data_IF_270646112341
#
_entry.id   IF_270646112341
#
_cell.length_a   1.000
_cell.length_b   1.000
_cell.length_c   1.000
_cell.angle_alpha   90.00
_cell.angle_beta   90.00
_cell.angle_gamma   90.00
#
_symmetry.space_group_name_H-M   'P 1'
#
loop_
_entity.id
_entity.type
_entity.pdbx_description
1 polymer ?
#
# COMPACT_ATOMS: atom_id res chain seq x y z
N UNK A 1 10.51 19.27 -6.06
CA UNK A 1 10.06 17.41 -6.12
C UNK A 1 9.32 17.21 -5.56
N UNK A 2 7.92 17.54 -5.16
CA UNK A 2 7.03 16.40 -4.32
C UNK A 2 7.39 15.55 -4.18
N UNK A 3 7.27 14.93 -2.74
CA UNK A 3 7.39 13.80 -2.27
C UNK A 3 6.09 13.17 -2.23
N UNK A 4 5.75 12.13 -2.40
CA UNK A 4 4.44 11.31 -1.94
C UNK A 4 4.77 10.53 -1.26
N UNK A 5 3.66 9.81 -0.29
CA UNK A 5 3.71 8.87 0.65
C UNK A 5 3.04 7.48 0.67
N UNK A 6 3.76 6.20 0.54
CA UNK A 6 3.29 5.05 0.08
C UNK A 6 2.64 4.39 0.76
N UNK A 7 1.87 3.96 1.15
CA UNK A 7 1.24 2.88 2.22
C UNK A 7 1.09 1.41 1.83
N UNK A 8 2.20 0.46 2.23
CA UNK A 8 2.68 -0.99 2.38
C UNK A 8 1.75 -1.63 2.73
N UNK A 9 1.69 -2.83 2.33
CA UNK A 9 1.04 -3.71 3.31
C UNK A 9 1.27 -5.39 2.50
N UNK A 10 1.21 -6.55 3.31
CA UNK A 10 1.73 -7.33 2.89
C UNK A 10 3.14 -7.27 2.39
N UNK A 11 2.75 -8.07 0.88
CA UNK A 11 4.40 -8.17 0.43
C UNK A 11 5.58 -7.02 0.35
N UNK A 12 4.80 -5.91 0.36
CA UNK A 12 5.46 -4.58 -0.26
C UNK A 12 5.94 -4.16 1.10
N UNK A 13 5.82 -4.54 2.19
CA UNK A 13 6.12 -4.34 3.53
C UNK A 13 7.62 -4.70 3.28
N UNK A 14 7.96 -5.61 2.85
CA UNK A 14 9.77 -6.16 2.48
C UNK A 14 10.10 -5.32 2.03
N UNK A 15 11.64 -4.92 2.89
CA UNK A 15 12.02 -3.64 2.57
C UNK A 15 12.88 -4.19 1.47
N UNK A 16 13.57 -5.49 0.78
CA UNK A 16 14.27 -5.79 0.12
C UNK A 16 13.81 -5.55 -1.42
N UNK A 17 12.08 -6.31 -1.65
CA UNK A 17 11.50 -6.16 -2.76
C UNK A 17 11.04 -4.48 -2.66
N UNK A 18 10.87 -3.63 -1.65
CA UNK A 18 10.83 -2.05 -2.22
C UNK A 18 12.15 -1.55 -3.10
N UNK A 19 13.39 -1.87 -2.34
CA UNK A 19 14.98 -1.59 -2.82
C UNK A 19 14.97 -1.66 -4.21
N UNK A 20 13.93 -3.07 -4.73
CA UNK A 20 14.56 -3.50 -5.77
C UNK A 20 13.33 -2.55 -6.66
N UNK A 21 12.13 -2.65 -6.56
CA UNK A 21 11.50 -1.51 -7.32
C UNK A 21 11.56 -0.26 -7.18
N UNK A 22 12.18 0.51 -6.00
CA UNK A 22 11.85 1.68 -5.66
C UNK A 22 13.37 2.24 -5.32
N UNK A 23 14.24 1.93 -5.88
CA UNK A 23 15.70 2.40 -4.83
C UNK A 23 15.80 3.80 -3.95
N UNK A 24 15.77 5.02 -4.61
CA UNK A 24 15.79 5.53 -3.68
C UNK A 24 14.21 6.49 -2.94
N UNK A 25 13.31 5.14 -2.39
CA UNK A 25 12.07 5.15 -1.47
C UNK A 25 12.92 4.86 -0.21
N UNK A 26 12.24 5.95 0.81
CA UNK A 26 12.95 5.87 1.87
C UNK A 26 11.47 5.29 3.12
N UNK A 27 12.07 4.35 4.16
CA UNK A 27 11.15 4.27 4.64
C UNK A 27 11.23 4.72 6.11
N UNK A 28 9.94 5.46 5.97
CA UNK A 28 9.93 6.70 7.61
C UNK A 28 8.89 6.34 8.58
N UNK A 29 8.04 5.63 8.20
CA UNK A 29 7.30 5.28 9.77
C UNK A 29 6.08 4.22 9.43
N UNK A 30 5.15 4.11 10.43
CA UNK A 30 4.25 3.16 10.52
C UNK A 30 2.77 3.47 10.50
N UNK A 31 1.91 3.15 10.32
CA UNK A 31 0.47 3.54 10.92
C UNK A 31 -0.93 2.50 10.59
N UNK A 32 -1.47 2.45 10.38
CA UNK A 32 -2.39 1.33 10.86
C UNK A 32 -3.82 2.06 9.42
N UNK A 33 -4.19 0.83 8.60
CA UNK A 33 -5.53 1.50 8.07
C UNK A 33 -7.09 0.34 8.72
N UNK A 34 -7.65 2.11 9.62
CA UNK A 34 -8.23 1.57 10.08
C UNK A 34 -9.87 1.36 9.52
N UNK A 35 -10.73 0.35 9.96
CA UNK A 35 -11.99 -0.27 9.17
C UNK A 35 -11.85 -0.55 8.00
N UNK A 36 -10.33 -1.76 7.58
CA UNK A 36 -10.13 -2.51 6.58
C UNK A 36 -9.75 -3.57 7.27
N UNK A 37 -9.40 -4.64 6.34
CA UNK A 37 -8.77 -6.13 6.47
C UNK A 37 -7.97 -6.67 5.54
N UNK A 38 -7.10 -7.23 6.13
CA UNK A 38 -6.60 -8.08 4.78
C UNK A 38 -7.35 -8.71 4.02
N UNK A 39 -6.98 -9.38 2.67
CA UNK A 39 -7.98 -10.14 1.65
C UNK A 39 -7.24 -10.40 0.73
N UNK A 40 -7.50 -11.73 0.65
CA UNK A 40 -6.83 -12.27 -0.41
C UNK A 40 -7.98 -12.49 -1.38
N UNK A 41 -7.66 -11.97 -2.84
CA UNK A 41 -8.45 -11.90 -4.44
C UNK A 41 -7.52 -12.51 -5.22
N UNK A 42 -7.94 -13.78 -6.31
CA UNK A 42 -7.30 -14.16 -7.20
C UNK A 42 -7.93 -14.01 -8.84
N UNK A 43 -7.59 -14.91 -9.35
CA UNK A 43 -8.01 -15.15 -10.38
C UNK A 43 -7.13 -16.50 -11.20
N UNK A 44 -7.25 -16.81 -12.13
CA UNK A 44 -6.66 -18.10 -12.29
C UNK A 44 -5.36 -18.46 -11.93
N UNK A 45 -4.71 -17.45 -12.56
CA UNK A 45 -3.02 -17.49 -12.39
C UNK A 45 -2.79 -17.29 -10.44
N UNK A 46 -3.66 -17.18 -9.30
CA UNK A 46 -3.04 -17.35 -7.86
C UNK A 46 -3.89 -15.90 -7.76
N UNK A 47 -3.68 -15.94 -6.28
CA UNK A 47 -4.41 -14.86 -5.34
C UNK A 47 -3.36 -14.09 -4.72
N UNK A 48 -3.98 -12.46 -4.85
CA UNK A 48 -3.49 -11.47 -4.21
C UNK A 48 -3.66 -11.14 -3.31
N UNK A 49 -2.38 -9.97 -2.66
CA UNK A 49 -3.22 -9.60 -1.53
C UNK A 49 -3.82 -8.25 -1.88
N UNK A 50 -4.89 -7.73 -0.99
CA UNK A 50 -5.46 -6.54 -1.31
C UNK A 50 -6.30 -6.09 -0.09
N UNK A 51 -6.58 -4.68 0.70
CA UNK A 51 -7.75 -4.64 1.85
C UNK A 51 -8.95 -4.56 1.51
N UNK A 52 -9.94 -4.37 2.30
CA UNK A 52 -11.26 -4.09 1.80
C UNK A 52 -11.78 -3.88 3.27
N UNK A 53 -12.71 -2.29 2.87
CA UNK A 53 -13.70 -2.18 4.47
C UNK A 53 -14.35 -3.36 5.20
N UNK A 54 -13.96 -3.14 6.39
CA UNK A 54 -14.55 -3.83 7.41
C UNK A 54 -14.19 -3.35 8.80
N UNK A 55 -15.36 -2.49 9.03
CA UNK A 55 -15.90 -2.14 10.30
C UNK A 55 -15.24 -2.59 11.42
N UNK A 56 -14.37 -2.07 12.08
CA UNK A 56 -13.54 -2.88 13.53
C UNK A 56 -12.57 -3.30 13.01
N UNK A 57 -12.30 -3.34 11.94
CA UNK A 57 -10.65 -4.20 12.02
C UNK A 57 -9.45 -3.11 11.28
N UNK A 58 -8.65 -3.56 11.25
CA UNK A 58 -7.24 -2.43 11.37
C UNK A 58 -6.08 -3.68 10.58
N UNK A 59 -5.19 -2.83 9.85
CA UNK A 59 -4.22 -3.50 8.96
C UNK A 59 -2.96 -2.39 9.39
N UNK A 60 -2.15 -3.05 10.07
CA UNK A 60 -0.86 -2.28 10.10
C UNK A 60 -0.02 -2.07 8.69
N UNK A 61 0.66 -0.89 8.93
CA UNK A 61 0.83 -0.98 7.64
C UNK A 61 2.48 0.05 7.44
N UNK A 62 3.43 0.00 6.47
CA UNK A 62 4.56 0.66 6.44
C UNK A 62 4.23 2.09 5.65
N UNK A 63 4.52 2.58 5.77
CA UNK A 63 4.86 4.43 5.00
C UNK A 63 6.17 4.54 4.57
N UNK A 64 5.96 4.65 3.13
CA UNK A 64 7.68 4.83 2.17
C UNK A 64 7.16 6.39 1.88
N UNK A 65 8.45 6.97 1.82
CA UNK A 65 8.73 8.27 1.21
C UNK A 65 8.99 7.90 -0.16
N UNK A 66 8.27 8.43 -1.32
CA UNK A 66 8.81 8.20 -2.89
C UNK A 66 8.87 9.19 -3.92
N UNK A 67 9.72 9.56 -4.30
CA UNK A 67 9.53 10.11 -5.68
C UNK A 67 8.37 9.93 -6.46
N UNK A 68 7.81 10.88 -7.49
CA UNK A 68 7.27 10.73 -8.82
C UNK A 68 7.60 9.52 -9.71
N UNK A 69 9.12 9.72 -9.75
CA UNK A 69 9.55 8.39 -10.57
C UNK A 69 9.43 6.69 -9.93
N UNK A 70 9.45 6.59 -8.69
CA UNK A 70 8.75 5.64 -7.86
C UNK A 70 8.10 5.14 -7.91
N UNK A 71 7.38 6.15 -8.06
CA UNK A 71 5.61 5.87 -7.92
C UNK A 71 4.76 5.67 -9.50
N UNK A 72 5.21 5.74 -10.34
CA UNK A 72 5.79 5.43 -11.64
C UNK A 72 6.04 4.33 -12.00
N UNK A 73 7.03 3.85 -11.41
CA UNK A 73 7.41 2.32 -10.73
C UNK A 73 6.07 1.15 -10.72
N UNK A 74 5.98 1.89 -9.05
CA UNK A 74 4.86 1.48 -8.57
C UNK A 74 3.75 0.77 -9.17
N UNK A 75 2.88 2.22 -10.17
CA UNK A 75 1.62 2.18 -10.69
C UNK A 75 2.02 0.79 -11.69
N UNK A 76 2.85 0.22 -12.39
CA UNK A 76 3.64 -0.52 -13.45
C UNK A 76 3.61 -1.68 -12.78
N UNK A 77 3.93 -1.41 -11.48
CA UNK A 77 4.11 -2.67 -10.89
C UNK A 77 2.51 -3.70 -10.42
N UNK A 78 1.92 -2.89 -9.87
CA UNK A 78 0.88 -3.23 -9.51
C UNK A 78 -0.55 -3.33 -10.60
N UNK A 79 -0.12 -2.57 -11.73
CA UNK A 79 -0.79 -2.83 -12.83
C UNK A 79 -1.93 -1.82 -12.80
N UNK A 80 -1.79 -0.38 -12.14
CA UNK A 80 -2.53 0.35 -11.85
C UNK A 80 -2.75 1.04 -13.29
N UNK A 81 -4.10 1.77 -13.97
CA UNK A 81 -5.11 1.89 -12.79
C UNK A 81 -6.06 0.26 -13.09
N UNK A 82 -5.74 -0.64 -13.96
CA UNK A 82 -6.45 -1.81 -14.38
C UNK A 82 -6.71 -3.11 -13.19
N UNK A 83 -5.87 -3.43 -12.99
CA UNK A 83 -6.05 -4.28 -11.79
C UNK A 83 -5.82 -3.77 -9.97
N UNK A 84 -5.32 -2.78 -9.82
CA UNK A 84 -5.28 -2.25 -8.80
C UNK A 84 -5.54 -0.59 -8.61
N UNK A 85 -6.87 -0.18 -8.15
CA UNK A 85 -7.03 1.17 -7.85
C UNK A 85 -6.13 1.83 -7.29
N UNK A 86 -5.59 3.44 -7.07
CA UNK A 86 -5.16 4.15 -6.46
C UNK A 86 -6.00 4.93 -5.35
N UNK A 87 -5.75 4.85 -3.99
CA UNK A 87 -6.93 5.51 -2.86
C UNK A 87 -6.17 6.09 -2.30
N UNK A 88 -6.48 8.02 -2.31
CA UNK A 88 -5.64 9.03 -1.44
C UNK A 88 -6.79 9.19 0.00
N UNK A 89 -5.59 8.67 1.31
CA UNK A 89 -6.36 9.53 2.27
C UNK A 89 -5.06 9.68 3.37
N UNK A 90 -6.02 10.68 4.60
CA UNK A 90 -4.75 11.04 5.12
C UNK A 90 -4.77 10.31 6.85
N UNK A 91 -3.81 9.73 7.13
CA UNK A 91 -3.40 9.05 8.18
C UNK A 91 -2.57 9.70 9.27
N UNK A 92 -2.36 9.46 10.34
CA UNK A 92 -1.53 9.22 11.20
C UNK A 92 -0.07 8.99 11.34
N UNK A 93 0.29 9.40 10.75
CA UNK A 93 2.32 8.13 10.96
C UNK A 93 3.11 8.29 11.91
N UNK A 94 3.28 7.56 12.44
CA UNK A 94 4.39 7.30 13.40
C UNK A 94 6.11 7.18 13.18
N UNK A 95 6.51 7.84 12.87
CA UNK A 95 7.79 8.33 12.34
C UNK A 95 8.77 7.49 12.81
N UNK A 96 9.88 6.47 11.97
CA UNK A 96 10.38 5.60 12.98
C UNK A 96 11.44 6.22 13.42
N UNK A 97 12.17 7.01 13.36
CA UNK A 97 13.50 7.82 13.61
C UNK A 97 12.86 8.99 15.10
N UNK A 98 11.41 9.62 15.10
CA UNK A 98 11.30 10.48 16.09
C UNK A 98 10.24 9.73 17.06
N UNK A 99 9.67 9.17 16.32
CA UNK A 99 8.68 8.55 17.37
C UNK A 99 7.29 9.42 17.55
N UNK A 100 7.75 10.31 16.90
CA UNK A 100 5.97 11.40 16.65
C UNK A 100 5.39 11.24 15.70
N UNK A 101 4.12 11.20 15.84
CA UNK A 101 2.97 11.07 15.20
C UNK A 101 2.22 12.37 14.53
N UNK A 102 2.33 12.23 12.62
CA UNK A 102 1.86 13.55 11.98
C UNK A 102 1.09 13.26 11.52
N UNK A 103 0.08 13.68 11.28
CA UNK A 103 -0.90 13.55 9.66
C UNK A 103 -0.07 14.04 8.47
N UNK A 104 -0.38 13.03 7.30
CA UNK A 104 -0.07 13.07 5.94
C UNK A 104 -1.12 12.29 4.91
N UNK A 105 -1.13 13.19 3.87
CA UNK A 105 -1.66 12.65 2.76
C UNK A 105 -0.73 11.39 2.38
N UNK A 106 -1.74 10.06 1.87
CA UNK A 106 -0.27 8.89 1.84
C UNK A 106 -1.89 8.12 0.51
N UNK A 107 -0.96 7.79 -0.50
CA UNK A 107 -1.65 6.67 -1.47
C UNK A 107 -1.77 5.25 -0.91
N UNK A 108 -2.41 4.54 -1.51
CA UNK A 108 -2.59 2.93 -1.58
C UNK A 108 -3.16 2.30 -2.11
N UNK A 109 -2.37 0.72 -2.90
CA UNK A 109 -3.49 0.82 -3.82
C UNK A 109 -4.10 -0.76 -3.39
N UNK A 110 -5.10 -0.72 -4.04
CA UNK A 110 -6.28 -1.64 -3.40
C UNK A 110 -7.33 -2.08 -5.09
N UNK A 111 -7.20 -3.35 -4.68
CA UNK A 111 -7.97 -4.08 -6.06
C UNK A 111 -9.24 -3.93 -5.89
N UNK A 112 -9.54 -3.97 -7.25
CA UNK A 112 -10.90 -3.72 -7.43
C UNK A 112 -12.61 -4.77 -6.76
N UNK A 113 -13.11 -3.79 -6.69
CA UNK A 113 -13.92 -4.41 -5.59
C UNK A 113 -14.55 -6.02 -6.05
N UNK A 114 -14.80 -6.33 -7.71
CA UNK A 114 -15.42 -6.93 -8.64
C UNK A 114 -14.24 -7.55 -8.72
N UNK A 115 -13.16 -8.05 -8.04
CA UNK A 115 -12.37 -8.94 -8.49
C UNK A 115 -12.67 -10.27 -7.69
N UNK A 116 -12.53 -11.59 -8.25
CA UNK A 116 -12.83 -12.39 -7.05
C UNK A 116 -12.25 -12.73 -6.14
N UNK A 117 -12.85 -13.62 -4.74
CA UNK A 117 -12.24 -13.13 -3.96
C UNK A 117 -11.95 -15.16 -3.49
N UNK A 118 -10.17 -14.85 -3.37
CA UNK A 118 -9.25 -15.84 -3.05
C UNK A 118 -9.48 -16.94 -3.55
N UNK A 119 -10.54 -17.53 -4.37
CA UNK A 119 -10.18 -18.33 -4.98
C UNK A 119 -10.04 -18.45 -6.53
N UNK A 120 -8.98 -18.84 -7.22
CA UNK A 120 -8.78 -19.04 -8.07
C UNK A 120 -9.91 -19.83 -9.49
N UNK A 121 -10.80 -19.02 -10.20
CA UNK A 121 -11.62 -19.39 -11.09
C UNK A 121 -11.44 -20.31 -12.55
#
# INVERSE_FOLDING_TARGET
>A
MEKRYYIAYGSNLNVHQMRMRCPSARRIGTSALKGYALLFKGSKTGSYLTVEKKPGSSVPVGVWEVTQADEKALDRYEGFPNFYYKKELTLPIKGIRTGKVRKRRVFVYIMHEYSPIGVPS
#
